data_IF_945350780770
#
_entry.id   IF_945350780770
#
_cell.length_a   1.000
_cell.length_b   1.000
_cell.length_c   1.000
_cell.angle_alpha   90.00
_cell.angle_beta   90.00
_cell.angle_gamma   90.00
#
_symmetry.space_group_name_H-M   'P 1'
#
loop_
_entity.id
_entity.type
_entity.pdbx_description
1 polymer ?
#
# COMPACT_ATOMS: atom_id res chain seq x y z
N UNK A 1 -6.61 19.84 -8.50
CA UNK A 1 -7.03 19.76 -7.12
C UNK A 1 -5.50 19.27 -5.96
N UNK A 2 -5.61 19.53 -5.05
CA UNK A 2 -4.22 19.16 -4.44
C UNK A 2 -4.65 18.00 -3.66
N UNK A 3 -4.16 16.72 -3.21
CA UNK A 3 -4.54 16.23 -2.51
C UNK A 3 -4.43 16.55 -1.13
N UNK A 4 -5.33 16.56 -0.46
CA UNK A 4 -5.71 16.87 1.19
C UNK A 4 -4.48 16.13 1.74
N UNK A 5 -3.32 16.31 1.40
CA UNK A 5 -1.95 15.83 2.45
C UNK A 5 -2.45 15.25 3.65
N UNK A 6 -3.24 14.09 4.13
CA UNK A 6 -3.43 13.70 5.34
C UNK A 6 -1.60 13.51 6.24
N UNK A 7 -1.44 14.57 6.95
CA UNK A 7 -0.15 14.89 7.52
C UNK A 7 -0.19 13.98 8.66
N UNK A 8 -1.34 13.36 9.13
CA UNK A 8 -1.09 12.74 10.42
C UNK A 8 -0.70 11.62 10.77
N UNK A 9 0.94 11.68 10.64
CA UNK A 9 1.91 11.26 11.12
C UNK A 9 2.69 9.79 10.61
N UNK A 10 3.97 9.29 11.51
CA UNK A 10 4.85 7.86 10.85
C UNK A 10 4.35 7.08 10.88
N UNK A 11 4.49 6.17 9.70
CA UNK A 11 4.23 4.53 9.72
C UNK A 11 4.87 3.80 10.26
N UNK A 12 3.70 3.45 11.46
CA UNK A 12 4.90 2.40 12.33
C UNK A 12 5.10 0.41 11.76
N UNK A 13 6.55 0.35 11.82
CA UNK A 13 6.82 -0.82 11.19
C UNK A 13 7.28 -1.54 12.46
N UNK A 14 6.78 -2.87 12.77
CA UNK A 14 7.04 -3.61 13.51
C UNK A 14 8.59 -4.18 13.25
N UNK A 15 9.40 -4.33 14.28
CA UNK A 15 10.24 -4.66 14.56
C UNK A 15 11.03 -6.34 13.13
N UNK A 16 9.36 -6.90 13.65
CA UNK A 16 10.08 -8.11 12.96
C UNK A 16 9.78 -8.55 11.33
N UNK A 17 9.51 -7.00 10.82
CA UNK A 17 9.43 -6.86 9.47
C UNK A 17 10.55 -7.23 8.98
N UNK A 18 11.43 -7.13 9.83
CA UNK A 18 13.38 -7.43 9.20
C UNK A 18 13.60 -8.95 9.14
N UNK A 19 12.20 -10.05 9.72
CA UNK A 19 12.33 -11.78 9.10
C UNK A 19 11.84 -11.83 8.47
N UNK A 20 10.83 -11.01 7.94
CA UNK A 20 10.32 -11.41 6.57
C UNK A 20 10.57 -11.52 5.61
N UNK A 21 10.53 -12.50 4.52
CA UNK A 21 11.01 -12.97 3.46
C UNK A 21 11.00 -10.94 2.68
N UNK A 22 9.94 -10.41 2.44
CA UNK A 22 9.16 -9.11 1.86
C UNK A 22 10.77 -8.43 1.89
N UNK A 23 10.70 -8.33 3.29
CA UNK A 23 12.14 -6.97 3.93
C UNK A 23 13.55 -7.34 3.26
N UNK A 24 13.75 -8.77 2.70
CA UNK A 24 14.80 -8.82 2.28
C UNK A 24 14.98 -8.91 0.38
N UNK A 25 14.11 -8.77 -0.08
CA UNK A 25 13.55 -7.49 -1.62
C UNK A 25 12.95 -6.42 -1.50
N UNK A 26 14.16 -5.47 -2.35
CA UNK A 26 14.34 -4.38 -1.73
C UNK A 26 13.12 -3.56 -2.23
N UNK A 27 13.02 -4.12 -3.75
CA UNK A 27 11.65 -3.65 -4.46
C UNK A 27 10.32 -3.72 -4.26
N UNK A 28 10.37 -5.21 -3.59
CA UNK A 28 8.92 -5.75 -2.95
C UNK A 28 8.78 -4.82 -1.73
N UNK A 29 9.80 -4.56 -0.80
CA UNK A 29 9.63 -3.24 0.09
C UNK A 29 9.43 -2.57 0.32
N UNK A 30 10.01 -1.80 -1.38
CA UNK A 30 9.67 -0.38 -1.48
C UNK A 30 7.93 -0.16 -1.86
N UNK A 31 7.69 -1.38 -2.64
CA UNK A 31 6.26 -1.39 -3.27
C UNK A 31 5.42 -1.30 -2.26
N UNK A 32 5.40 -2.33 -1.13
CA UNK A 32 5.18 -2.65 0.00
C UNK A 32 4.68 -1.12 1.12
N UNK A 33 6.20 -0.75 1.28
CA UNK A 33 5.93 0.79 2.17
C UNK A 33 5.34 1.83 1.39
N UNK A 34 5.34 1.90 -0.16
CA UNK A 34 4.22 3.30 -0.57
C UNK A 34 2.69 2.58 -0.36
N UNK A 35 2.33 1.15 -0.83
CA UNK A 35 1.23 0.83 -0.34
C UNK A 35 0.50 1.26 1.22
N UNK A 36 1.37 0.97 1.88
CA UNK A 36 1.34 1.74 3.27
C UNK A 36 0.89 3.05 3.23
N UNK A 37 2.20 3.69 2.66
CA UNK A 37 1.80 5.33 2.94
C UNK A 37 0.57 6.24 1.57
N UNK A 38 -0.19 5.46 1.00
CA UNK A 38 -1.31 6.03 0.28
C UNK A 38 -2.23 5.12 0.52
N UNK A 39 -2.16 4.32 1.28
CA UNK A 39 -3.33 3.88 2.09
C UNK A 39 -4.66 5.02 2.74
N UNK A 40 -5.62 4.86 2.64
CA UNK A 40 -6.70 5.32 3.77
C UNK A 40 -6.65 5.47 5.39
N UNK A 41 -6.47 5.98 6.19
CA UNK A 41 -6.16 6.07 7.27
C UNK A 41 -7.68 6.05 8.09
N UNK A 42 -8.58 6.61 7.34
CA UNK A 42 -9.78 6.95 8.23
C UNK A 42 -11.18 6.71 6.77
N UNK A 43 -12.51 6.39 7.45
CA UNK A 43 -13.26 6.92 6.71
C UNK A 43 -14.33 4.98 7.02
N UNK A 44 -15.10 4.57 6.22
CA UNK A 44 -15.44 3.20 6.59
C UNK A 44 -15.06 2.20 6.62
N UNK A 45 -15.06 1.27 7.26
CA UNK A 45 -14.28 -0.28 7.52
C UNK A 45 -13.85 -0.37 5.65
N UNK A 46 -14.34 -0.27 5.04
CA UNK A 46 -14.14 -0.98 3.56
C UNK A 46 -13.44 -0.37 3.01
N UNK A 47 -13.29 1.12 3.54
CA UNK A 47 -12.13 2.22 2.85
C UNK A 47 -10.56 2.05 3.63
N UNK A 48 -10.77 2.14 4.81
CA UNK A 48 -9.53 1.69 5.43
C UNK A 48 -8.49 0.99 5.29
N UNK A 49 -6.74 1.25 5.17
CA UNK A 49 -6.32 0.03 4.34
C UNK A 49 -6.43 0.31 2.93
N UNK A 50 -7.13 0.79 2.10
CA UNK A 50 -7.39 0.89 -0.13
C UNK A 50 -6.81 2.37 0.16
N UNK A 51 -6.10 2.20 -1.03
CA UNK A 51 -5.95 3.56 -2.02
C UNK A 51 -6.11 3.18 -3.72
N UNK A 52 -6.57 4.27 -4.56
CA UNK A 52 -6.72 3.96 -5.61
C UNK A 52 -5.52 4.39 -6.97
N UNK A 53 -5.20 3.88 -7.67
CA UNK A 53 -3.53 4.48 -8.30
C UNK A 53 -3.62 3.41 -9.42
N UNK A 54 -2.87 3.93 -10.49
CA UNK A 54 -1.99 3.16 -11.89
C UNK A 54 -1.05 2.71 -12.36
N UNK A 55 -0.53 2.07 -12.75
CA UNK A 55 0.61 1.13 -12.47
C UNK A 55 1.86 2.70 -13.28
N UNK A 56 1.49 3.50 -14.14
CA UNK A 56 2.18 4.80 -14.50
C UNK A 56 2.37 5.24 -13.51
N UNK A 57 1.17 5.94 -12.67
CA UNK A 57 1.72 6.22 -11.50
C UNK A 57 2.77 5.73 -10.32
N UNK A 58 3.05 4.73 -10.37
CA UNK A 58 3.44 3.80 -9.43
C UNK A 58 4.81 3.61 -9.79
N UNK A 59 4.74 3.65 -11.32
CA UNK A 59 6.25 3.80 -11.79
C UNK A 59 6.89 5.20 -11.41
N UNK A 60 6.18 6.07 -11.65
CA UNK A 60 6.89 7.87 -11.31
C UNK A 60 6.90 7.72 -9.99
N UNK A 61 6.32 7.48 -9.51
CA UNK A 61 6.42 7.78 -7.24
C UNK A 61 7.47 6.78 -6.88
N UNK A 62 7.50 5.20 -7.79
CA UNK A 62 8.96 4.72 -7.11
C UNK A 62 10.28 4.82 -8.30
N UNK A 63 10.03 5.81 -8.89
CA UNK A 63 11.38 5.43 -10.51
C UNK A 63 11.57 4.55 -10.55
N UNK A 64 10.45 3.65 -11.01
CA UNK A 64 10.80 2.33 -11.47
C UNK A 64 10.22 2.42 -13.21
N UNK A 65 11.44 2.11 -13.97
CA UNK A 65 11.17 1.88 -15.36
C UNK A 65 10.46 1.24 -16.51
N UNK A 66 9.78 0.37 -15.89
CA UNK A 66 8.76 -1.06 -16.61
C UNK A 66 7.85 -1.27 -15.51
N UNK A 67 6.71 -1.38 -16.42
CA UNK A 67 5.38 -1.95 -16.27
C UNK A 67 5.34 -3.41 -15.41
N UNK A 68 6.20 -3.90 -15.95
CA UNK A 68 6.38 -5.63 -15.90
C UNK A 68 7.02 -5.72 -14.57
N UNK A 69 7.58 -4.75 -13.70
CA UNK A 69 8.31 -4.46 -12.52
C UNK A 69 7.11 -4.40 -11.75
N UNK A 70 6.54 -3.33 -11.79
CA UNK A 70 5.06 -3.15 -11.20
C UNK A 70 4.32 -4.85 -11.40
N UNK A 71 4.20 -5.09 -12.53
CA UNK A 71 3.09 -6.02 -11.90
C UNK A 71 3.40 -7.66 -11.13
N UNK A 72 4.68 -8.09 -12.00
CA UNK A 72 5.74 -9.04 -10.93
C UNK A 72 5.30 -8.64 -9.30
N UNK A 73 5.91 -7.48 -8.76
CA UNK A 73 6.00 -7.20 -7.59
C UNK A 73 4.74 -7.17 -6.89
N UNK A 74 3.56 -6.28 -7.41
CA UNK A 74 1.96 -6.35 -7.06
C UNK A 74 1.89 -7.99 -7.01
N UNK A 75 2.45 -8.57 -8.13
CA UNK A 75 1.77 -10.45 -7.98
C UNK A 75 2.86 -10.95 -6.52
N UNK A 76 3.86 -10.82 -6.41
CA UNK A 76 4.59 -11.64 -5.55
C UNK A 76 3.75 -10.24 -3.70
N UNK A 77 3.68 -9.95 -4.04
CA UNK A 77 2.57 -8.72 -2.42
C UNK A 77 1.60 -9.36 -2.33
N UNK A 78 0.78 -10.20 -3.71
CA UNK A 78 -0.51 -10.25 -3.14
C UNK A 78 -0.48 -12.01 -2.66
N UNK A 79 0.52 -12.85 -3.12
CA UNK A 79 0.66 -14.48 -3.18
C UNK A 79 1.11 -14.28 -1.79
N UNK A 80 2.48 -13.15 -1.61
CA UNK A 80 2.39 -13.04 0.18
C UNK A 80 1.19 -12.44 0.90
N UNK A 81 0.35 -12.35 0.87
CA UNK A 81 -0.90 -11.54 1.80
C UNK A 81 -0.32 -9.97 2.43
N UNK A 82 0.45 -9.43 1.66
CA UNK A 82 0.79 -8.24 2.11
C UNK A 82 -0.26 -7.32 1.48
N UNK A 83 -0.96 -7.70 0.58
CA UNK A 83 -1.62 -6.50 -0.40
C UNK A 83 -2.61 -7.51 -1.38
N UNK A 84 -3.75 -6.73 -0.95
CA UNK A 84 -4.90 -7.44 -2.65
C UNK A 84 -4.92 -6.30 -3.79
N UNK A 85 -5.76 -6.51 -4.47
CA UNK A 85 -6.22 -5.53 -5.31
C UNK A 85 -6.92 -5.96 -6.83
N UNK A 86 -7.67 -4.87 -6.97
CA UNK A 86 -8.94 -4.88 -8.50
C UNK A 86 -8.06 -3.85 -9.61
N UNK A 87 -8.32 -4.71 -10.74
CA UNK A 87 -8.39 -2.97 -11.55
C UNK A 87 -8.89 -3.16 -12.56
N UNK A 88 -9.98 -2.31 -13.08
CA UNK A 88 -10.69 -1.80 -13.68
C UNK A 88 -10.20 -0.27 -14.76
N UNK A 89 -10.63 -0.02 -15.80
CA UNK A 89 -10.33 0.96 -16.76
C UNK A 89 -8.74 1.29 -16.29
N UNK A 90 -7.56 0.53 -16.39
CA UNK A 90 -6.25 1.08 -16.13
C UNK A 90 -6.23 2.25 -14.61
N UNK A 91 -7.71 1.45 -13.41
CA UNK A 91 -7.57 2.05 -12.60
C UNK A 91 -7.36 1.04 -11.26
N UNK A 92 -6.20 0.95 -10.38
CA UNK A 92 -6.09 -0.27 -9.44
C UNK A 92 -5.99 0.17 -8.28
N UNK A 93 -7.18 -0.42 -7.84
CA UNK A 93 -7.80 -0.50 -6.20
C UNK A 93 -6.91 -0.95 -5.45
N UNK A 94 -6.29 -0.65 -4.61
CA UNK A 94 -5.49 -1.70 -4.03
C UNK A 94 -5.78 -1.61 -2.15
N UNK A 95 -5.64 -3.04 -1.68
CA UNK A 95 -6.03 -2.90 -0.27
C UNK A 95 -4.90 -3.62 0.01
N UNK A 96 -4.18 -3.08 1.86
CA UNK A 96 -3.40 -3.55 2.65
C UNK A 96 -4.28 -4.60 3.37
N UNK A 97 -3.59 -5.42 3.06
CA UNK A 97 -4.02 -6.89 4.12
C UNK A 97 -3.67 -6.75 5.91
N UNK A 98 -4.68 -6.61 6.89
CA UNK A 98 -4.42 -6.39 8.23
C UNK A 98 -3.79 -5.20 8.26
N UNK A 99 -4.27 -3.82 7.46
CA UNK A 99 -3.96 -3.05 7.80
C UNK A 99 -4.10 -2.62 9.13
N UNK A 100 -4.56 -2.75 9.78
CA UNK A 100 -5.01 -2.27 11.51
C UNK A 100 -3.56 -2.71 12.29
N UNK A 101 -2.77 -4.16 11.74
CA UNK A 101 -1.39 -4.08 12.30
C UNK A 101 -0.48 -3.33 12.41
N UNK A 102 -0.47 -2.98 10.76
CA UNK A 102 0.61 -1.83 11.00
C UNK A 102 0.11 -0.30 11.73
N UNK A 103 -1.26 0.54 11.33
CA UNK A 103 -1.86 1.57 11.73
C UNK A 103 -2.40 1.17 12.59
N UNK A 104 -2.37 1.95 13.46
CA UNK A 104 -3.58 1.74 14.59
C UNK A 104 -4.53 2.62 14.64
N UNK A 105 -6.20 2.69 14.33
CA UNK A 105 -6.94 2.86 14.13
C UNK A 105 -7.84 2.96 15.10
N UNK A 106 -8.17 4.43 15.51
CA UNK A 106 -9.08 5.29 16.44
C UNK A 106 -10.01 4.51 16.34
N UNK A 107 -11.39 4.43 17.06
CA UNK A 107 -12.68 4.17 17.00
C UNK A 107 -13.41 6.01 16.03
N UNK A 108 -12.94 6.89 16.08
CA UNK A 108 -12.90 8.01 15.65
C UNK A 108 -12.44 8.38 14.11
N UNK A 109 -12.21 7.40 13.88
CA UNK A 109 -11.66 7.37 12.50
C UNK A 109 -12.40 6.18 11.58
N UNK A 110 -13.66 5.56 12.11
CA UNK A 110 -14.34 4.72 11.69
C UNK A 110 -15.64 5.59 11.62
N UNK A 111 -16.19 6.01 10.33
CA UNK A 111 -17.30 6.74 10.03
C UNK A 111 -18.65 5.61 9.71
#
# INVERSE_FOLDING_TARGET
MAKEVDTKGYIKLYRKAMEDPIFKDSKAWHLFTYCLFNAKFSGGKSEIGTFTTTVPSIMEDLGWKTHNTVDKFMKILKEGDYINYTTKNNNTKIYVTKYSNYQFIFDEDIS
#
